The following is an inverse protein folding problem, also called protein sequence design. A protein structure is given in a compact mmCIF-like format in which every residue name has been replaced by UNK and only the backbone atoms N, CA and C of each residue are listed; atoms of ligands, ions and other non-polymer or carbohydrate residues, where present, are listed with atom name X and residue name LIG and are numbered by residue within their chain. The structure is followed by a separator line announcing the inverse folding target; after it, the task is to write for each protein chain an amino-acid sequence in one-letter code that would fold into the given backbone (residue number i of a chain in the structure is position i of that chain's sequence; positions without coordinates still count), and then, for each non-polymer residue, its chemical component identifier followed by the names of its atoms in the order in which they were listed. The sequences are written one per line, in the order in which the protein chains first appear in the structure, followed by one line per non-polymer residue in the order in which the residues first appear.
data_IF_691001995523
#
_entry.id   IF_691001995523
#
_cell.length_a   1.000
_cell.length_b   1.000
_cell.length_c   1.000
_cell.angle_alpha   90.00
_cell.angle_beta   90.00
_cell.angle_gamma   90.00
#
_symmetry.space_group_name_H-M   'P 1'
#
loop_
_entity.id
_entity.type
_entity.pdbx_description
1 polymer ?
#
# COMPACT_ATOMS: atom_id res chain seq x y z
N UNK A 1 12.96 -13.45 0.79
CA UNK A 1 12.75 -12.54 1.99
C UNK A 1 11.73 -11.56 1.36
N UNK A 2 11.16 -11.25 -0.24
CA UNK A 2 9.96 -11.14 -0.92
C UNK A 2 9.00 -11.32 -0.36
N UNK A 3 8.73 -12.29 -0.26
CA UNK A 3 7.47 -12.96 0.72
C UNK A 3 7.22 -12.50 2.06
N UNK A 4 8.05 -12.14 3.08
CA UNK A 4 7.91 -11.96 4.30
C UNK A 4 7.36 -10.27 4.12
N UNK A 5 7.91 -9.80 2.93
CA UNK A 5 7.57 -8.34 2.58
C UNK A 5 5.95 -8.30 1.95
N UNK A 6 6.24 -9.09 1.09
CA UNK A 6 4.90 -8.88 0.24
C UNK A 6 3.47 -9.16 0.81
N UNK A 7 3.87 -10.32 1.34
CA UNK A 7 2.58 -10.61 2.40
C UNK A 7 2.65 -10.29 3.94
N UNK A 8 3.59 -9.05 3.94
CA UNK A 8 3.81 -8.36 5.57
C UNK A 8 3.53 -9.55 6.70
N UNK A 9 4.06 -10.33 6.78
CA UNK A 9 4.38 -10.98 7.61
C UNK A 9 4.91 -10.61 9.07
N UNK A 10 4.53 -10.99 10.14
CA UNK A 10 5.25 -10.57 11.43
C UNK A 10 6.90 -11.32 11.65
N UNK A 11 7.49 -10.06 12.25
CA UNK A 11 9.28 -11.07 12.25
C UNK A 11 8.98 -12.34 12.76
N UNK A 12 8.56 -12.76 13.99
CA UNK A 12 8.05 -14.20 14.19
C UNK A 12 7.56 -15.25 13.36
N UNK A 13 6.49 -14.66 12.32
CA UNK A 13 6.36 -15.63 11.35
C UNK A 13 7.61 -15.79 10.60
N UNK A 14 8.32 -14.49 10.01
CA UNK A 14 9.10 -14.55 8.80
C UNK A 14 10.55 -15.42 9.58
N UNK A 15 10.61 -15.10 10.76
CA UNK A 15 12.12 -15.94 11.46
C UNK A 15 11.36 -17.61 11.43
N UNK A 16 10.51 -17.82 12.06
CA UNK A 16 10.25 -19.34 11.21
C UNK A 16 10.06 -19.88 10.40
N UNK A 17 9.83 -19.15 9.41
CA UNK A 17 10.05 -19.55 8.14
C UNK A 17 11.06 -19.82 7.10
N UNK A 18 12.28 -18.63 7.77
CA UNK A 18 13.60 -18.32 7.44
C UNK A 18 14.21 -19.72 7.95
N UNK A 19 14.01 -19.84 8.96
CA UNK A 19 14.41 -21.10 10.07
C UNK A 19 13.80 -22.80 9.45
N UNK A 20 12.70 -23.00 8.73
CA UNK A 20 12.31 -23.81 7.73
C UNK A 20 12.65 -24.01 6.78
N UNK A 21 13.28 -22.95 5.65
CA UNK A 21 13.84 -22.78 5.04
C UNK A 21 15.33 -23.25 5.16
N UNK A 22 16.37 -22.98 6.03
CA UNK A 22 17.49 -22.46 6.71
C UNK A 22 17.41 -24.09 6.51
N UNK A 23 17.09 -24.95 7.74
CA UNK A 23 16.68 -26.65 8.20
C UNK A 23 17.13 -27.06 7.08
N UNK A 24 15.78 -27.14 5.22
CA UNK A 24 16.41 -27.73 4.85
C UNK A 24 17.38 -27.31 3.48
N UNK A 25 17.51 -26.04 3.63
CA UNK A 25 18.90 -26.25 2.45
C UNK A 25 20.15 -26.11 3.47
N UNK A 26 20.39 -26.40 4.81
CA UNK A 26 21.46 -27.28 5.38
C UNK A 26 21.57 -28.70 4.93
N UNK A 27 20.85 -29.13 3.91
CA UNK A 27 21.32 -30.66 3.49
C UNK A 27 21.87 -30.50 2.11
N UNK A 28 21.51 -29.08 1.30
CA UNK A 28 21.72 -28.75 -0.37
C UNK A 28 22.66 -27.74 -0.69
N UNK A 29 22.64 -26.92 0.33
CA UNK A 29 23.96 -25.97 -0.57
C UNK A 29 24.69 -24.97 0.56
N UNK A 30 25.74 -24.49 0.45
CA UNK A 30 26.54 -23.59 1.26
C UNK A 30 26.47 -22.19 1.35
N UNK A 31 24.96 -21.41 1.08
CA UNK A 31 24.47 -19.91 1.22
C UNK A 31 23.16 -20.19 1.97
N UNK A 32 22.96 -20.30 3.18
CA UNK A 32 22.06 -20.31 3.85
C UNK A 32 21.29 -18.69 3.79
N UNK A 33 19.98 -18.67 4.04
CA UNK A 33 19.19 -17.19 3.85
C UNK A 33 19.68 -16.40 5.52
N UNK A 34 19.91 -15.27 5.55
CA UNK A 34 19.81 -14.65 6.44
C UNK A 34 19.12 -15.25 7.61
N UNK A 35 20.02 -14.95 8.64
CA UNK A 35 19.59 -15.62 9.89
C UNK A 35 18.26 -15.68 10.18
N UNK A 36 17.79 -14.34 10.37
CA UNK A 36 16.18 -13.70 10.98
C UNK A 36 15.88 -12.66 9.49
N UNK A 37 14.59 -12.17 9.64
CA UNK A 37 13.80 -11.23 9.18
C UNK A 37 14.52 -9.89 9.43
N UNK A 38 15.36 -9.10 10.28
CA UNK A 38 15.80 -8.42 10.62
C UNK A 38 16.84 -8.25 9.83
N UNK A 39 17.93 -9.24 9.89
CA UNK A 39 19.25 -8.98 9.07
C UNK A 39 18.75 -9.41 7.70
N UNK A 40 17.54 -10.11 7.09
CA UNK A 40 17.26 -10.38 5.75
C UNK A 40 16.38 -9.18 5.33
N UNK A 41 16.38 -8.39 6.15
CA UNK A 41 15.54 -6.73 6.07
C UNK A 41 17.01 -5.52 5.98
N UNK A 42 18.06 -5.85 6.73
CA UNK A 42 19.04 -5.15 6.46
C UNK A 42 19.95 -5.82 5.02
N UNK A 43 19.77 -7.11 4.52
CA UNK A 43 20.71 -7.34 3.62
C UNK A 43 19.72 -6.88 2.68
N UNK A 44 18.34 -6.71 2.45
CA UNK A 44 17.89 -6.00 1.53
C UNK A 44 17.66 -4.41 1.47
N UNK A 45 18.38 -3.40 2.93
CA UNK A 45 18.15 -2.40 2.66
C UNK A 45 19.81 -1.81 2.27
N UNK A 46 20.73 -2.82 2.17
CA UNK A 46 21.99 -2.44 2.00
C UNK A 46 21.84 -2.80 0.07
N UNK A 47 21.24 -3.88 -0.68
CA UNK A 47 21.31 -4.38 -1.68
C UNK A 47 20.02 -3.28 -2.98
N UNK A 48 20.72 -3.22 -3.53
CA UNK A 48 20.17 -1.81 -4.09
C UNK A 48 18.94 -1.90 -4.52
N UNK A 49 17.65 -2.60 -4.30
CA UNK A 49 16.08 -2.77 -5.13
C UNK A 49 15.56 -1.66 -4.56
N UNK A 50 15.72 -0.47 -5.88
CA UNK A 50 14.91 1.01 -5.85
C UNK A 50 13.22 1.22 -5.53
N UNK A 51 12.88 -0.13 -5.74
CA UNK A 51 11.67 -0.22 -5.65
C UNK A 51 10.63 -0.32 -4.48
N UNK A 52 11.81 -1.00 -3.73
CA UNK A 52 11.68 -1.08 -1.66
C UNK A 52 11.82 -0.46 -0.63
N UNK A 53 12.87 0.36 -1.53
CA UNK A 53 13.34 1.39 -0.41
C UNK A 53 12.72 2.94 -0.22
N UNK A 54 11.98 3.02 0.99
CA UNK A 54 11.24 4.26 1.50
C UNK A 54 11.78 5.72 1.24
N UNK A 55 11.48 6.53 0.53
CA UNK A 55 12.17 7.94 1.00
C UNK A 55 11.55 8.32 2.03
N UNK A 56 12.18 9.22 2.65
CA UNK A 56 11.71 10.24 3.60
C UNK A 56 11.67 11.58 3.29
N UNK A 57 10.60 12.45 3.33
CA UNK A 57 10.65 13.99 3.50
C UNK A 57 10.31 14.58 4.76
N UNK A 58 11.09 15.56 5.78
CA UNK A 58 10.40 16.35 6.46
C UNK A 58 9.14 17.31 5.98
N UNK A 59 8.01 16.92 6.66
CA UNK A 59 6.99 17.22 6.47
C UNK A 59 6.64 19.06 7.00
N UNK A 60 6.94 18.57 8.72
CA UNK A 60 6.28 19.81 9.67
C UNK A 60 7.32 19.50 10.78
N UNK A 61 7.50 20.59 11.82
CA UNK A 61 8.06 20.36 13.13
C UNK A 61 7.29 20.61 14.02
N UNK A 62 6.89 20.34 15.01
CA UNK A 62 6.11 20.31 15.99
C UNK A 62 6.34 19.41 17.32
N UNK A 63 6.38 20.86 18.16
CA UNK A 63 6.78 20.50 19.73
C UNK A 63 8.26 20.53 19.76
N UNK A 64 9.05 20.59 18.97
CA UNK A 64 10.68 20.14 18.94
C UNK A 64 10.78 19.06 18.28
N UNK A 65 9.99 18.45 17.55
CA UNK A 65 9.98 16.86 16.70
C UNK A 65 9.60 17.21 15.27
N UNK A 66 10.40 16.15 14.68
CA UNK A 66 10.12 16.30 13.14
C UNK A 66 9.24 15.03 12.81
N UNK A 67 7.88 15.69 12.20
CA UNK A 67 7.27 14.64 11.73
C UNK A 67 7.68 14.87 10.28
N UNK A 68 8.33 13.44 9.25
CA UNK A 68 8.27 13.20 8.55
C UNK A 68 7.47 12.11 7.68
N UNK A 69 7.29 12.64 6.26
CA UNK A 69 6.60 11.82 5.57
C UNK A 69 7.79 10.45 5.01
N UNK A 70 7.00 9.21 5.23
CA UNK A 70 7.89 8.16 4.51
C UNK A 70 7.23 7.31 3.24
N UNK A 71 7.78 7.38 2.17
CA UNK A 71 6.82 7.15 0.70
C UNK A 71 8.13 6.21 0.08
N UNK A 72 7.14 5.94 -1.08
CA UNK A 72 7.45 5.00 -2.18
C UNK A 72 6.96 5.57 -3.34
N UNK A 73 8.02 5.67 -4.47
CA UNK A 73 6.98 6.17 -5.72
C UNK A 73 5.80 5.47 -6.33
N UNK A 74 5.10 6.53 -6.37
CA UNK A 74 3.42 6.43 -6.81
C UNK A 74 3.67 5.31 -7.95
N UNK A 75 4.19 5.51 -9.19
CA UNK A 75 4.65 4.53 -10.17
C UNK A 75 4.91 3.67 -9.95
N UNK A 76 6.03 3.19 -9.35
CA UNK A 76 6.53 1.80 -8.25
C UNK A 76 5.19 1.07 -7.92
N UNK A 77 4.58 2.05 -7.44
CA UNK A 77 3.44 0.85 -6.88
C UNK A 77 1.97 1.32 -7.65
N UNK A 78 2.09 1.58 -8.62
CA UNK A 78 1.07 1.51 -9.98
C UNK A 78 1.68 0.33 -10.78
N UNK A 79 3.68 -0.03 -10.50
CA UNK A 79 3.39 -1.04 -11.16
C UNK A 79 3.60 -2.32 -10.74
N UNK A 80 3.88 -2.14 -9.59
CA UNK A 80 3.40 -3.51 -8.27
C UNK A 80 2.04 -4.01 -8.36
N UNK A 81 1.12 -3.11 -8.18
CA UNK A 81 -0.61 -3.23 -8.64
C UNK A 81 -1.22 -3.86 -9.77
N UNK A 82 -0.52 -3.54 -10.57
CA UNK A 82 -0.54 -3.57 -12.18
C UNK A 82 0.37 -5.47 -12.55
N UNK A 83 1.45 -5.84 -11.93
CA UNK A 83 1.61 -6.99 -11.66
C UNK A 83 0.56 -8.21 -11.08
N UNK A 84 0.37 -7.89 -10.08
CA UNK A 84 -1.26 -8.59 -9.52
C UNK A 84 -1.76 -9.17 -10.67
N UNK A 85 -1.63 -10.52 -11.16
CA UNK A 85 -2.33 -11.26 -12.42
C UNK A 85 -3.98 -11.33 -11.59
N UNK A 86 -3.89 -11.78 -10.19
CA UNK A 86 -5.54 -11.99 -10.65
C UNK A 86 -6.28 -11.15 -10.60
N UNK A 87 -6.14 -9.57 -10.35
CA UNK A 87 -6.64 -8.22 -10.76
C UNK A 87 -7.11 -8.26 -12.29
N UNK A 88 -6.41 -8.62 -12.85
CA UNK A 88 -5.59 -8.12 -14.45
C UNK A 88 -7.11 -8.20 -15.81
N UNK A 89 -7.99 -9.35 -15.23
CA UNK A 89 -9.10 -9.49 -16.26
C UNK A 89 -10.21 -8.58 -16.04
N UNK A 90 -10.51 -7.66 -14.93
CA UNK A 90 -11.42 -7.37 -14.23
C UNK A 90 -10.81 -5.39 -14.50
N UNK A 91 -9.56 -5.03 -14.91
CA UNK A 91 -9.20 -3.70 -15.16
C UNK A 91 -9.99 -2.72 -15.99
N UNK A 92 -10.81 -3.40 -16.62
CA UNK A 92 -11.53 -3.11 -18.51
C UNK A 92 -12.91 -2.40 -17.87
N UNK A 93 -12.39 -0.91 -17.38
CA UNK A 93 -13.14 -0.27 -17.21
C UNK A 93 -14.58 -0.40 -18.61
N UNK A 94 -15.86 -0.17 -18.65
CA UNK A 94 -17.26 -0.58 -19.33
C UNK A 94 -18.36 0.15 -18.66
N UNK A 95 -18.39 1.46 -19.18
CA UNK A 95 -19.66 1.85 -18.70
C UNK A 95 -20.89 0.85 -18.74
N UNK A 96 -21.66 0.84 -17.49
CA UNK A 96 -23.10 0.25 -17.42
C UNK A 96 -23.88 1.70 -17.23
N UNK A 97 -24.65 1.31 -18.51
CA UNK A 97 -26.34 2.34 -18.72
C UNK A 97 -26.86 1.00 -17.27
N UNK A 98 -27.73 1.20 -16.43
CA UNK A 98 -28.42 0.61 -15.93
C UNK A 98 -29.91 1.80 -16.67
N UNK A 99 -30.78 1.19 -17.79
CA UNK A 99 -32.03 1.85 -17.91
C UNK A 99 -32.89 2.23 -16.81
N UNK A 100 -32.07 2.32 -16.20
CA UNK A 100 -33.75 3.20 -14.54
C UNK A 100 -33.21 4.54 -14.39
N UNK A 101 -34.51 4.80 -14.26
CA UNK A 101 -34.57 6.13 -13.63
C UNK A 101 -34.30 7.20 -12.23
N UNK A 102 -34.06 5.67 -11.89
CA UNK A 102 -32.87 5.73 -10.50
C UNK A 102 -31.58 5.45 -10.94
N UNK A 103 -30.51 6.31 -10.48
CA UNK A 103 -29.30 5.92 -10.53
C UNK A 103 -29.02 5.77 -8.93
N UNK A 104 -28.17 4.23 -8.74
CA UNK A 104 -27.72 3.69 -7.43
C UNK A 104 -26.17 5.05 -7.52
N UNK A 105 -26.02 5.59 -6.57
CA UNK A 105 -25.09 6.51 -6.25
C UNK A 105 -23.81 5.63 -5.60
N UNK A 106 -24.24 4.09 -5.53
CA UNK A 106 -23.08 3.34 -4.70
C UNK A 106 -22.47 2.65 -5.19
N UNK A 107 -22.35 2.76 -6.88
CA UNK A 107 -20.97 2.17 -7.53
C UNK A 107 -20.93 3.43 -8.59
N UNK A 108 -19.39 3.37 -8.46
CA UNK A 108 -18.90 4.41 -9.29
C UNK A 108 -19.04 4.38 -10.88
N UNK A 109 -19.75 2.81 -11.32
CA UNK A 109 -19.60 3.01 -12.84
C UNK A 109 -20.78 3.66 -13.19
N UNK A 110 -21.73 4.05 -12.14
CA UNK A 110 -23.13 4.52 -12.97
C UNK A 110 -22.68 5.99 -12.78
N UNK A 111 -22.07 7.05 -12.58
CA UNK A 111 -21.75 8.63 -12.79
C UNK A 111 -21.46 8.87 -13.79
N UNK A 112 -22.50 10.00 -14.71
CA UNK A 112 -21.97 10.71 -15.73
C UNK A 112 -20.97 11.22 -16.21
N UNK A 113 -20.14 11.59 -15.23
CA UNK A 113 -18.49 11.86 -15.51
C UNK A 113 -17.66 10.33 -15.97
N UNK A 114 -18.03 9.35 -16.10
CA UNK A 114 -17.46 8.22 -16.48
C UNK A 114 -18.14 8.26 -17.94
N UNK A 115 -19.60 8.16 -18.24
CA UNK A 115 -20.05 8.31 -19.47
C UNK A 115 -19.34 9.11 -20.52
N UNK A 116 -18.93 10.25 -19.88
CA UNK A 116 -18.58 11.28 -20.80
C UNK A 116 -17.05 11.13 -21.12
N UNK A 117 -16.50 10.26 -20.13
CA UNK A 117 -14.27 10.39 -20.36
C UNK A 117 -14.91 8.99 -21.21
N UNK A 118 -15.46 7.65 -21.00
CA UNK A 118 -14.94 6.89 -21.74
C UNK A 118 -15.50 7.08 -23.50
N UNK A 119 -16.51 7.89 -23.57
CA UNK A 119 -16.75 8.30 -24.79
C UNK A 119 -15.61 9.16 -25.61
N UNK A 120 -15.10 9.66 -24.70
CA UNK A 120 -13.51 10.40 -25.19
C UNK A 120 -12.21 10.13 -25.79
N UNK A 121 -12.40 8.80 -25.05
CA UNK A 121 -10.88 8.10 -24.80
C UNK A 121 -10.92 7.61 -26.92
N UNK A 122 -9.79 7.52 -27.56
CA UNK A 122 -9.49 6.52 -28.53
C UNK A 122 -9.74 5.20 -28.74
N UNK A 123 -10.15 5.01 -29.81
CA UNK A 123 -10.30 3.68 -29.45
C UNK A 123 -9.14 2.86 -29.37
N UNK A 124 -9.17 1.62 -28.66
CA UNK A 124 -8.48 0.85 -28.78
C UNK A 124 -7.47 1.38 -27.02
N UNK A 125 -7.70 2.70 -26.72
CA UNK A 125 -7.02 3.17 -25.33
C UNK A 125 -8.24 2.86 -24.17
N UNK A 126 -7.75 2.76 -22.78
CA UNK A 126 -8.57 1.77 -21.79
C UNK A 126 -8.15 3.05 -20.64
N UNK A 127 -9.25 3.71 -20.02
CA UNK A 127 -9.11 4.17 -19.02
C UNK A 127 -8.49 3.19 -17.53
N UNK A 128 -7.49 3.59 -16.52
CA UNK A 128 -7.31 3.12 -15.55
C UNK A 128 -7.43 4.48 -14.27
N UNK A 129 -8.14 3.69 -13.40
CA UNK A 129 -8.54 4.50 -12.15
C UNK A 129 -8.08 4.19 -10.80
N UNK A 130 -7.29 5.03 -10.06
CA UNK A 130 -6.58 5.01 -9.08
C UNK A 130 -7.01 5.79 -7.82
N UNK A 131 -7.14 4.92 -6.69
CA UNK A 131 -7.66 5.71 -5.91
C UNK A 131 -6.02 5.75 -4.76
N UNK A 132 -5.75 7.12 -3.95
CA UNK A 132 -5.07 7.03 -3.29
C UNK A 132 -5.81 7.67 -1.82
N UNK A 133 -5.38 6.63 -0.96
CA UNK A 133 -6.37 7.18 0.48
C UNK A 133 -5.64 6.75 1.40
N UNK A 134 -5.62 7.53 3.23
CA UNK A 134 -5.12 6.98 4.14
C UNK A 134 -6.39 6.26 4.77
N UNK A 135 -5.84 5.42 5.56
CA UNK A 135 -6.24 4.72 6.37
C UNK A 135 -6.09 4.94 8.20
N UNK A 136 -6.67 4.94 8.77
CA UNK A 136 -6.47 5.31 10.38
C UNK A 136 -6.45 3.72 11.30
N UNK A 137 -5.71 3.06 10.63
CA UNK A 137 -5.02 1.76 11.08
C UNK A 137 -3.95 2.41 11.74
N UNK A 138 -3.90 1.50 13.19
CA UNK A 138 -3.21 1.97 14.49
C UNK A 138 -2.55 1.10 14.63
N UNK A 139 -1.32 1.07 13.50
CA UNK A 139 -0.46 -0.11 13.83
C UNK A 139 1.40 0.42 12.83
N UNK A 140 2.14 0.70 13.17
CA UNK A 140 3.42 0.62 12.14
C UNK A 140 3.55 -1.03 12.24
N UNK A 141 4.54 -1.28 11.95
CA UNK A 141 4.82 -2.78 11.50
C UNK A 141 5.29 -3.12 13.70
N UNK A 142 5.33 -2.63 14.78
CA UNK A 142 5.60 -3.25 16.12
C UNK A 142 4.08 -2.56 16.79
N UNK A 143 3.37 -1.95 16.49
CA UNK A 143 2.35 -1.52 17.30
C UNK A 143 2.61 -0.68 18.15
N UNK A 144 3.71 0.26 17.90
CA UNK A 144 4.41 1.30 18.89
C UNK A 144 3.86 2.81 18.53
N UNK A 145 3.70 3.26 17.30
CA UNK A 145 3.50 4.77 16.69
C UNK A 145 2.05 4.63 16.33
N UNK A 146 1.57 5.29 16.70
CA UNK A 146 0.35 5.70 15.26
C UNK A 146 0.28 6.06 14.20
N UNK A 147 0.76 5.54 12.95
CA UNK A 147 1.19 6.23 12.08
C UNK A 147 -0.79 5.93 11.13
N UNK A 148 -0.11 7.05 10.08
CA UNK A 148 -1.54 7.12 9.11
C UNK A 148 -0.78 5.97 7.81
N UNK A 149 -1.22 4.85 7.43
CA UNK A 149 -0.77 4.34 6.60
C UNK A 149 -1.41 4.85 5.01
N UNK A 150 -0.41 5.20 4.10
CA UNK A 150 -1.38 5.63 2.72
C UNK A 150 -1.09 4.65 1.97
N UNK A 151 -2.29 3.95 1.27
CA UNK A 151 -2.50 3.02 0.16
C UNK A 151 -2.87 3.72 -1.56
N UNK A 152 -2.43 3.17 -2.38
CA UNK A 152 -2.68 2.98 -3.85
C UNK A 152 -4.06 1.69 -3.74
N UNK A 153 -5.42 1.74 -4.45
CA UNK A 153 -5.92 0.69 -4.56
C UNK A 153 -6.52 1.29 -6.15
N UNK A 154 -6.71 0.03 -6.84
CA UNK A 154 -7.50 0.26 -8.44
C UNK A 154 -9.21 0.64 -8.06
N UNK A 155 -9.47 1.80 -9.00
CA UNK A 155 -10.64 1.95 -8.79
C UNK A 155 -11.77 1.48 -9.77
N UNK A 156 -11.46 1.09 -10.63
CA UNK A 156 -11.78 -0.14 -11.62
C UNK A 156 -12.07 -1.32 -11.26
N UNK A 157 -12.01 -1.73 -10.33
CA UNK A 157 -12.76 -3.12 -9.57
C UNK A 157 -13.65 -3.02 -8.83
N UNK A 158 -14.53 -4.06 -9.04
CA UNK A 158 -15.83 -4.41 -7.84
C UNK A 158 -15.15 -4.11 -6.45
N UNK A 159 -16.45 -3.69 -5.83
CA UNK A 159 -15.81 -3.47 -4.00
C UNK A 159 -15.46 -4.53 -3.36
N UNK A 160 -15.81 -6.00 -4.10
CA UNK A 160 -15.53 -6.94 -3.23
C UNK A 160 -14.54 -7.40 -3.72
N UNK A 161 -13.84 -7.30 -5.23
CA UNK A 161 -12.00 -7.25 -4.81
C UNK A 161 -11.56 -6.48 -4.43
N UNK A 162 -12.06 -5.46 -4.31
CA UNK A 162 -11.10 -3.87 -3.36
C UNK A 162 -10.87 -3.89 -2.65
N UNK A 163 -11.97 -4.58 -1.52
CA UNK A 163 -11.42 -5.06 -0.24
C UNK A 163 -10.56 -5.60 0.36
N UNK A 164 -10.31 -6.85 -1.40
CA UNK A 164 -9.27 -7.67 -0.73
C UNK A 164 -7.67 -7.25 -0.04
N UNK A 165 -6.68 -7.71 0.62
CA UNK A 165 -5.18 -7.30 1.02
C UNK A 165 -4.68 -7.34 -0.36
N UNK A 166 -4.18 -7.96 -1.13
CA UNK A 166 -4.04 -7.85 -2.63
C UNK A 166 -4.18 -6.39 -3.33
N UNK A 167 -5.59 -6.30 -3.31
CA UNK A 167 -6.14 -5.22 -4.34
C UNK A 167 -5.75 -3.57 -3.47
N UNK A 168 -4.48 -3.77 -2.24
CA UNK A 168 -4.07 -2.08 -1.66
C UNK A 168 -2.59 -2.74 -1.82
N UNK A 169 -2.13 -1.58 -2.01
CA UNK A 169 -0.16 -1.23 -2.24
C UNK A 169 -0.29 -0.17 -1.34
N UNK A 170 0.61 -0.55 -0.19
CA UNK A 170 1.16 0.47 0.51
C UNK A 170 2.24 1.89 -0.10
N UNK A 171 1.92 2.97 0.09
CA UNK A 171 2.53 3.61 -0.82
C UNK A 171 3.69 4.56 0.57
N UNK A 172 3.47 4.54 1.65
CA UNK A 172 3.64 5.65 2.56
C UNK A 172 3.23 5.27 4.28
N UNK A 173 3.97 5.85 4.93
CA UNK A 173 3.38 6.75 6.33
C UNK A 173 3.37 7.97 6.58
N UNK A 174 2.51 8.26 7.14
CA UNK A 174 2.58 9.67 7.95
C UNK A 174 2.27 9.77 9.82
N UNK A 175 3.27 10.48 9.91
CA UNK A 175 3.59 10.08 11.54
C UNK A 175 2.33 10.71 12.12
N UNK A 176 1.48 10.31 12.97
CA UNK A 176 0.56 11.72 13.43
C UNK A 176 1.03 12.29 14.70
N UNK A 177 0.66 13.71 14.54
CA UNK A 177 0.95 14.39 15.71
C UNK A 177 0.43 14.14 17.02
N UNK A 178 1.73 13.87 17.90
CA UNK A 178 1.06 13.69 19.44
C UNK A 178 1.48 15.14 20.26
N UNK A 179 0.41 15.50 20.53
CA UNK A 179 0.35 16.70 21.95
C UNK A 179 1.67 16.15 22.96
N UNK A 180 2.37 16.82 23.43
CA UNK A 180 2.85 16.66 24.15
C UNK A 180 2.56 16.40 25.81
N UNK A 181 1.27 17.09 26.11
CA UNK A 181 0.33 17.09 27.35
C UNK A 181 -1.21 17.54 26.85
N UNK A 182 -1.92 17.29 27.34
CA UNK A 182 -3.21 17.80 27.06
C UNK A 182 -4.18 19.17 27.21
N UNK A 183 -3.25 19.96 27.91
CA UNK A 183 -2.84 21.41 27.31
C UNK A 183 -2.75 21.88 25.88
N UNK A 184 -1.30 21.25 24.76
CA UNK A 184 -1.34 21.07 24.22
C UNK A 184 -3.06 20.54 23.11
N UNK A 185 -2.72 19.33 23.52
CA UNK A 185 -4.07 18.35 23.08
C UNK A 185 -5.79 19.30 22.87
N UNK A 186 -5.73 20.38 23.79
CA UNK A 186 -7.12 21.13 23.75
C UNK A 186 -6.35 22.62 23.00
N UNK A 187 -5.62 22.83 22.79
CA UNK A 187 -5.49 23.88 22.11
C UNK A 187 -6.16 24.37 20.41
N UNK A 188 -6.12 25.42 19.91
CA UNK A 188 -6.42 25.45 19.23
C UNK A 188 -5.82 25.60 18.13
N UNK A 189 -4.38 25.44 18.58
CA UNK A 189 -3.28 25.26 17.41
C UNK A 189 -2.96 23.56 17.25
N UNK A 190 -3.42 22.80 17.85
CA UNK A 190 -3.18 21.50 17.77
C UNK A 190 -4.40 20.52 16.90
#
# INVERSE_FOLDING_TARGET
MEIVIEYQLSNSCGDRIIKLINKSIQEAEKNPLPTNTKEGHRFLDVNEFSYIKFKKVLITKFQDKDYSFYYQLIIHRIKVLLLQSEMNEEFGFKYKNHNTLIKTYGEQFESNWWYITENKIPVNNKLLSIIIYADSTTCDHLGKTSEHSIYISLRNIPNWQQNKLNAKVLVGYLLKLKAKDNTTRNSESF
#
